data_IF_026431165039
#
_entry.id   IF_026431165039
#
_cell.length_a   1.000
_cell.length_b   1.000
_cell.length_c   1.000
_cell.angle_alpha   90.00
_cell.angle_beta   90.00
_cell.angle_gamma   90.00
#
_symmetry.space_group_name_H-M   'P 1'
#
loop_
_entity.id
_entity.type
_entity.pdbx_description
1 polymer ?
#
# COMPACT_ATOMS: atom_id res chain seq x y z
N UNK A 1 5.89 5.32 -27.64
CA UNK A 1 7.18 6.30 -28.36
C UNK A 1 7.02 8.24 -27.86
N UNK A 2 6.18 8.23 -27.70
CA UNK A 2 5.94 9.67 -27.35
C UNK A 2 6.43 10.40 -26.33
N UNK A 3 6.77 9.19 -25.13
CA UNK A 3 7.36 9.91 -23.62
C UNK A 3 9.27 9.62 -23.88
N UNK A 4 9.02 8.62 -24.67
CA UNK A 4 11.16 8.71 -25.04
C UNK A 4 11.64 9.94 -26.24
N UNK A 5 10.72 10.36 -26.59
CA UNK A 5 10.99 11.62 -27.78
C UNK A 5 10.81 12.77 -26.85
N UNK A 6 9.99 12.64 -25.94
CA UNK A 6 9.84 13.82 -24.84
C UNK A 6 11.10 13.85 -23.82
N UNK A 7 11.49 12.89 -24.08
CA UNK A 7 12.81 12.99 -23.25
C UNK A 7 14.16 13.34 -23.71
N UNK A 8 13.99 12.99 -24.76
CA UNK A 8 14.90 13.12 -25.94
C UNK A 8 15.15 14.17 -26.12
N UNK A 9 13.96 15.21 -26.33
CA UNK A 9 13.97 16.86 -26.27
C UNK A 9 14.00 17.57 -25.57
N UNK A 10 13.65 16.82 -24.20
CA UNK A 10 14.02 17.69 -22.63
C UNK A 10 15.71 17.81 -22.85
N UNK A 11 16.53 16.39 -23.20
CA UNK A 11 18.07 16.25 -23.01
C UNK A 11 18.51 17.82 -24.33
N UNK A 12 18.35 17.60 -25.27
CA UNK A 12 18.70 18.49 -26.12
C UNK A 12 18.29 19.73 -25.96
N UNK A 13 16.96 20.16 -25.56
CA UNK A 13 16.78 21.26 -24.78
C UNK A 13 17.74 21.99 -24.03
N UNK A 14 18.22 21.06 -22.98
CA UNK A 14 19.04 21.77 -22.09
C UNK A 14 20.63 21.51 -22.19
N UNK A 15 20.91 20.58 -22.67
CA UNK A 15 21.94 20.58 -23.58
C UNK A 15 22.51 21.94 -24.91
N UNK A 16 21.36 22.29 -25.42
CA UNK A 16 21.65 23.77 -26.36
C UNK A 16 21.23 24.74 -25.32
N UNK A 17 20.65 25.16 -24.15
CA UNK A 17 20.77 25.97 -23.23
C UNK A 17 22.02 26.15 -22.84
N UNK A 18 22.81 24.92 -22.06
CA UNK A 18 23.89 24.95 -21.79
C UNK A 18 24.94 25.60 -22.99
N UNK A 19 24.96 25.44 -23.94
CA UNK A 19 25.74 25.47 -25.15
C UNK A 19 25.74 27.26 -25.45
N UNK A 20 24.66 27.44 -25.22
CA UNK A 20 24.40 28.77 -25.21
C UNK A 20 24.94 29.84 -24.25
N UNK A 21 24.66 29.18 -23.06
CA UNK A 21 25.51 30.19 -21.65
C UNK A 21 26.88 29.72 -22.19
N UNK A 22 27.54 28.80 -22.29
CA UNK A 22 29.14 29.03 -22.61
C UNK A 22 29.61 30.03 -23.46
N UNK A 23 28.41 29.97 -25.26
CA UNK A 23 28.79 30.93 -25.74
C UNK A 23 28.69 32.34 -25.65
N UNK A 24 27.58 32.41 -24.67
CA UNK A 24 27.26 34.05 -24.57
C UNK A 24 28.27 34.28 -23.26
N UNK A 25 29.02 33.12 -22.21
CA UNK A 25 29.55 33.94 -21.36
C UNK A 25 31.32 34.25 -22.43
N UNK A 26 31.30 33.41 -23.18
CA UNK A 26 32.69 32.86 -23.92
C UNK A 26 32.68 34.11 -24.69
N UNK A 27 32.00 34.71 -25.42
CA UNK A 27 31.69 35.80 -25.82
C UNK A 27 31.89 37.11 -25.86
N UNK A 28 31.51 37.37 -24.75
CA UNK A 28 31.50 38.38 -23.04
C UNK A 28 32.51 38.78 -22.85
N UNK A 29 33.66 37.41 -22.38
CA UNK A 29 35.01 38.15 -21.79
C UNK A 29 35.40 38.17 -23.00
N UNK A 30 35.31 37.57 -24.33
CA UNK A 30 36.36 38.39 -25.30
C UNK A 30 36.18 39.69 -26.14
N UNK A 31 34.81 40.43 -26.08
CA UNK A 31 34.06 41.40 -25.96
C UNK A 31 34.71 42.40 -25.47
N UNK A 32 35.44 42.21 -24.13
CA UNK A 32 35.86 42.93 -23.22
C UNK A 32 37.23 42.64 -23.04
N UNK A 33 38.04 41.85 -23.88
CA UNK A 33 39.09 41.73 -23.90
C UNK A 33 39.76 40.90 -22.50
N UNK A 34 38.82 40.24 -21.86
CA UNK A 34 39.17 39.85 -20.51
C UNK A 34 39.94 38.27 -21.07
N UNK A 35 41.18 38.25 -19.90
CA UNK A 35 41.57 36.65 -20.03
C UNK A 35 40.80 35.44 -20.02
N UNK A 36 40.79 34.31 -21.31
CA UNK A 36 40.13 33.94 -21.27
C UNK A 36 39.44 32.31 -19.67
N UNK A 37 40.57 32.75 -18.88
CA UNK A 37 40.55 32.01 -17.91
C UNK A 37 39.38 32.27 -16.95
N UNK A 38 39.09 33.88 -17.04
CA UNK A 38 38.16 34.59 -16.21
C UNK A 38 36.71 34.38 -16.75
N UNK A 39 36.41 33.95 -17.69
CA UNK A 39 35.79 32.87 -18.74
C UNK A 39 34.85 31.09 -17.49
N UNK A 40 36.28 30.72 -17.28
CA UNK A 40 36.40 29.40 -16.50
C UNK A 40 35.68 29.72 -15.14
N UNK A 41 36.30 30.56 -14.95
CA UNK A 41 35.87 30.76 -13.37
C UNK A 41 34.02 31.41 -13.37
N UNK A 42 34.10 32.56 -14.35
CA UNK A 42 32.59 32.44 -14.45
C UNK A 42 30.92 31.26 -14.49
N UNK A 43 31.93 30.33 -15.38
CA UNK A 43 31.12 29.28 -15.16
C UNK A 43 31.15 28.47 -13.90
N UNK A 44 32.35 27.92 -13.48
CA UNK A 44 32.44 27.36 -12.45
C UNK A 44 31.38 27.73 -11.23
N UNK A 45 31.05 29.30 -11.38
CA UNK A 45 30.48 29.98 -9.97
C UNK A 45 28.78 29.76 -10.49
N UNK A 46 28.45 29.64 -12.09
CA UNK A 46 26.78 29.93 -12.25
C UNK A 46 26.91 27.84 -12.05
N UNK A 47 27.83 27.20 -12.50
CA UNK A 47 27.41 25.36 -11.82
C UNK A 47 27.60 25.44 -10.30
N UNK A 48 27.94 25.95 -9.42
CA UNK A 48 28.09 26.29 -8.35
C UNK A 48 26.77 26.86 -7.66
N UNK A 49 26.33 27.31 -8.19
CA UNK A 49 25.14 28.14 -7.68
C UNK A 49 23.94 27.05 -8.31
N UNK A 50 24.05 26.71 -9.64
CA UNK A 50 22.98 25.77 -9.91
C UNK A 50 23.00 24.66 -9.28
N UNK A 51 23.99 23.88 -8.83
CA UNK A 51 24.20 22.89 -7.66
C UNK A 51 23.87 23.19 -6.62
N UNK A 52 24.35 24.43 -5.73
CA UNK A 52 23.83 24.98 -5.10
C UNK A 52 22.01 24.96 -4.41
N UNK A 53 21.09 26.04 -6.06
CA UNK A 53 20.14 25.71 -5.50
C UNK A 53 19.74 24.53 -6.03
N UNK A 54 19.92 23.48 -6.77
CA UNK A 54 19.69 22.17 -6.91
C UNK A 54 19.52 21.25 -5.23
N UNK A 55 20.50 21.62 -4.74
CA UNK A 55 20.42 21.40 -3.23
C UNK A 55 19.82 21.92 -2.40
N UNK A 56 19.83 22.82 -2.11
CA UNK A 56 18.58 23.28 -1.32
C UNK A 56 16.98 23.43 -2.06
N UNK A 57 16.78 23.06 -3.42
CA UNK A 57 15.59 22.93 -3.56
C UNK A 57 15.12 21.52 -3.25
N UNK A 58 16.23 20.76 -3.03
CA UNK A 58 15.94 18.89 -2.61
C UNK A 58 15.96 19.12 -0.93
N UNK A 59 16.83 20.26 -0.28
CA UNK A 59 16.29 20.33 1.23
C UNK A 59 15.03 20.64 1.76
N UNK A 60 14.41 21.66 0.84
CA UNK A 60 13.48 22.86 0.72
C UNK A 60 12.26 21.57 0.53
N UNK A 61 11.96 21.13 -0.38
CA UNK A 61 11.41 20.34 -0.82
C UNK A 61 10.52 18.89 0.81
N UNK A 62 12.04 18.68 0.76
CA UNK A 62 12.36 17.41 1.84
C UNK A 62 11.72 18.17 3.47
N UNK A 63 12.34 19.51 3.73
CA UNK A 63 11.52 20.04 4.78
C UNK A 63 10.43 20.40 4.84
N UNK A 64 9.57 20.94 3.93
CA UNK A 64 8.52 21.39 3.37
C UNK A 64 7.12 20.07 4.15
N UNK A 65 7.82 18.77 3.82
CA UNK A 65 7.54 17.37 3.62
C UNK A 65 7.09 17.16 5.67
N UNK A 66 8.47 17.54 5.91
CA UNK A 66 8.79 17.15 7.44
C UNK A 66 8.01 18.04 8.31
N UNK A 67 7.70 19.42 7.93
CA UNK A 67 6.72 20.41 8.68
C UNK A 67 5.48 20.24 9.06
N UNK A 68 4.75 19.58 7.66
CA UNK A 68 3.53 18.93 7.96
C UNK A 68 3.70 17.81 8.61
N UNK A 69 4.30 16.84 8.80
CA UNK A 69 4.69 15.78 9.93
C UNK A 69 4.99 16.43 11.24
N UNK A 70 5.93 17.14 11.67
CA UNK A 70 6.24 17.97 12.41
C UNK A 70 4.79 18.47 13.67
N UNK A 71 4.34 19.63 12.48
CA UNK A 71 3.45 19.67 13.13
C UNK A 71 1.80 19.09 13.29
N UNK A 72 1.77 18.07 12.69
CA UNK A 72 0.77 16.87 13.08
C UNK A 72 1.54 16.21 14.31
N UNK A 73 2.45 15.94 14.46
CA UNK A 73 2.90 15.37 15.90
C UNK A 73 2.79 16.33 17.07
N UNK A 74 3.07 17.46 16.50
CA UNK A 74 2.95 18.66 18.01
C UNK A 74 1.71 19.25 18.31
N UNK A 75 0.87 18.73 17.36
CA UNK A 75 -0.50 19.39 17.23
C UNK A 75 -0.91 17.89 18.37
N UNK A 76 -0.84 16.73 17.68
CA UNK A 76 -1.29 15.53 18.85
C UNK A 76 -0.67 15.45 20.08
N UNK A 77 0.57 15.97 20.39
CA UNK A 77 1.18 16.32 21.35
C UNK A 77 0.12 17.20 22.46
N UNK A 78 -0.08 18.22 21.97
CA UNK A 78 -0.80 19.54 22.15
C UNK A 78 -2.49 19.28 22.77
N UNK A 79 -2.77 18.20 21.70
CA UNK A 79 -4.25 17.64 22.10
C UNK A 79 -4.53 16.77 22.81
N UNK A 80 -3.14 16.10 23.19
CA UNK A 80 -3.37 14.73 24.28
C UNK A 80 -3.35 15.63 26.05
N UNK A 81 -2.95 17.03 25.87
CA UNK A 81 -3.07 17.46 27.03
C UNK A 81 -4.66 17.96 27.14
N UNK A 82 -4.96 18.23 26.16
CA UNK A 82 -6.35 18.39 26.55
C UNK A 82 -7.70 17.77 26.39
N UNK A 83 -7.29 16.10 26.06
CA UNK A 83 -8.34 15.18 26.29
C UNK A 83 -8.21 14.58 28.02
N UNK A 84 -9.40 14.60 28.32
CA UNK A 84 -10.21 14.03 30.00
C UNK A 84 -10.78 12.37 29.31
N UNK A 85 -10.20 11.80 30.78
CA UNK A 85 -10.82 10.72 30.99
C UNK A 85 -10.43 9.21 29.76
N UNK A 86 -11.34 8.56 29.87
CA UNK A 86 -11.50 7.54 29.37
C UNK A 86 -10.15 7.08 27.72
N UNK A 87 -10.68 8.85 26.87
CA UNK A 87 -10.16 8.79 25.13
C UNK A 87 -8.23 9.03 25.49
N UNK A 88 -8.32 9.30 26.80
CA UNK A 88 -6.95 9.49 27.07
C UNK A 88 -5.75 8.54 27.50
N UNK A 89 -6.37 7.57 28.20
CA UNK A 89 -6.21 6.02 28.77
C UNK A 89 -5.95 5.11 27.46
N UNK A 90 -7.25 5.05 26.22
CA UNK A 90 -7.23 4.02 25.55
C UNK A 90 -5.96 4.89 24.59
N UNK A 91 -5.80 6.11 24.18
CA UNK A 91 -4.53 6.48 23.64
C UNK A 91 -3.57 6.35 23.55
N UNK A 92 -2.94 6.28 25.71
CA UNK A 92 -2.09 6.17 26.09
C UNK A 92 -1.16 4.40 25.71
N UNK A 93 -2.66 3.80 25.67
CA UNK A 93 -2.38 2.51 25.41
C UNK A 93 -1.83 2.10 24.39
N UNK A 94 -2.37 3.01 23.07
CA UNK A 94 -1.74 3.16 21.70
C UNK A 94 -0.09 3.31 21.49
N UNK A 95 0.11 4.48 22.21
CA UNK A 95 1.04 4.57 22.18
C UNK A 95 1.99 3.77 23.16
N UNK A 96 1.85 3.11 24.66
CA UNK A 96 2.28 2.90 24.76
C UNK A 96 2.64 0.98 23.96
N UNK A 97 1.68 0.33 23.10
CA UNK A 97 1.89 -0.83 22.50
C UNK A 97 2.83 -0.63 21.54
N UNK A 98 2.73 0.82 20.76
CA UNK A 98 3.75 1.00 19.67
C UNK A 98 5.13 1.21 20.06
N UNK A 99 4.80 1.80 21.29
CA UNK A 99 6.34 1.19 21.76
C UNK A 99 7.17 0.18 22.37
N UNK A 100 6.37 -0.69 22.31
CA UNK A 100 6.88 -1.80 22.73
C UNK A 100 7.26 -3.08 21.44
N UNK A 101 6.46 -2.53 20.70
CA UNK A 101 6.87 -3.39 19.42
C UNK A 101 7.98 -2.86 18.85
N UNK A 102 8.28 -1.54 18.94
CA UNK A 102 9.20 -1.04 18.19
C UNK A 102 10.71 -1.55 19.08
N UNK A 103 10.37 -1.24 20.36
CA UNK A 103 11.53 -1.88 21.41
C UNK A 103 11.69 -3.41 21.17
N UNK A 104 11.02 -3.88 21.05
CA UNK A 104 10.98 -5.54 20.39
C UNK A 104 11.69 -6.04 19.58
N UNK A 105 11.27 -4.94 18.11
CA UNK A 105 12.24 -4.99 16.87
C UNK A 105 13.67 -4.58 17.18
N UNK A 106 13.98 -3.75 18.39
CA UNK A 106 15.02 -3.18 18.04
C UNK A 106 16.02 -4.13 18.61
N UNK A 107 15.71 -5.02 20.03
CA UNK A 107 16.07 -5.34 20.61
C UNK A 107 16.63 -7.05 20.16
N UNK A 108 15.81 -7.31 18.52
CA UNK A 108 15.74 -8.41 18.11
C UNK A 108 17.42 -8.80 16.84
N UNK A 109 17.48 -9.96 16.66
CA UNK A 109 18.75 -10.05 15.90
C UNK A 109 18.92 -9.49 14.54
N UNK A 110 17.84 -8.88 14.28
CA UNK A 110 17.91 -8.32 12.93
C UNK A 110 18.96 -6.98 12.90
N UNK A 111 19.16 -6.51 14.59
CA UNK A 111 20.22 -5.32 14.58
C UNK A 111 21.22 -5.96 14.01
N UNK A 112 21.83 -7.04 13.73
CA UNK A 112 22.73 -7.92 13.22
C UNK A 112 23.05 -7.59 11.72
N UNK A 113 21.65 -7.18 11.23
CA UNK A 113 21.90 -6.95 9.46
C UNK A 113 21.74 -5.76 9.38
N UNK A 114 21.48 -4.39 9.94
CA UNK A 114 21.43 -2.95 10.05
C UNK A 114 20.71 -2.27 11.06
N UNK A 115 19.52 -1.78 10.71
CA UNK A 115 18.58 -0.70 11.08
C UNK A 115 17.65 -1.73 11.70
N UNK A 116 16.72 -2.22 12.84
CA UNK A 116 16.02 -3.02 12.89
C UNK A 116 14.77 -2.61 12.24
N UNK A 117 14.25 -1.63 11.96
CA UNK A 117 13.20 -0.84 11.52
C UNK A 117 13.08 -1.03 10.13
N UNK A 118 14.58 -0.87 9.43
CA UNK A 118 14.43 -0.70 8.18
C UNK A 118 14.77 -2.21 6.89
N UNK A 119 15.75 -3.57 8.04
CA UNK A 119 15.64 -4.66 7.55
C UNK A 119 14.43 -5.53 6.60
N UNK A 120 13.04 -5.63 7.30
CA UNK A 120 12.03 -5.92 6.86
C UNK A 120 10.98 -4.83 6.38
N UNK A 121 10.46 -4.89 5.00
CA UNK A 121 9.80 -4.19 4.46
C UNK A 121 7.83 -4.48 5.98
N UNK A 122 7.46 -3.15 5.95
CA UNK A 122 6.34 -3.22 6.61
C UNK A 122 5.27 -3.12 5.51
N UNK A 123 3.81 -3.64 5.54
CA UNK A 123 2.53 -3.29 5.08
C UNK A 123 1.93 -3.27 6.10
N UNK A 124 0.61 -2.75 5.91
CA UNK A 124 -0.47 -2.66 6.47
C UNK A 124 -1.64 -2.89 5.79
N UNK A 125 -2.59 -3.75 7.07
CA UNK A 125 -4.21 -4.41 6.12
C UNK A 125 -4.74 -3.22 6.74
N UNK A 126 -6.28 -3.16 5.71
CA UNK A 126 -7.16 -2.31 6.10
C UNK A 126 -8.29 -2.65 5.61
N UNK A 127 -9.47 -2.42 5.80
CA UNK A 127 -10.61 -3.10 5.71
C UNK A 127 -11.95 -3.25 6.68
N UNK A 128 -13.19 -3.43 6.48
CA UNK A 128 -14.07 -3.16 6.89
C UNK A 128 -14.05 -4.77 8.49
N UNK A 129 -14.62 -3.91 9.14
CA UNK A 129 -14.81 -4.92 10.37
C UNK A 129 -15.60 -6.56 10.21
N UNK A 130 -14.71 -7.25 10.38
CA UNK A 130 -15.08 -8.76 10.08
C UNK A 130 -14.93 -9.02 8.27
N UNK A 131 -14.34 -8.37 7.74
CA UNK A 131 -14.13 -9.06 6.59
C UNK A 131 -12.70 -10.16 6.39
N UNK A 132 -12.12 -10.74 7.98
CA UNK A 132 -11.25 -11.55 7.80
C UNK A 132 -9.67 -11.25 7.78
N UNK A 133 -10.19 -9.94 7.88
CA UNK A 133 -7.91 -9.73 7.71
C UNK A 133 -6.91 -10.17 8.63
N UNK A 134 -7.50 -10.42 9.89
CA UNK A 134 -6.31 -10.82 11.09
C UNK A 134 -6.34 -12.55 10.82
N UNK A 135 -7.76 -13.31 10.21
CA UNK A 135 -7.75 -14.49 10.56
C UNK A 135 -6.68 -14.87 8.85
N UNK A 136 -7.02 -14.41 7.83
CA UNK A 136 -5.53 -13.93 7.20
C UNK A 136 -4.76 -14.10 6.86
N UNK A 137 -4.02 -13.10 7.64
CA UNK A 137 -2.75 -12.76 8.64
C UNK A 137 -2.24 -13.95 9.18
N UNK A 138 -3.25 -14.59 10.40
CA UNK A 138 -3.12 -15.65 11.50
C UNK A 138 -3.06 -16.85 10.41
N UNK A 139 -3.61 -17.29 9.04
CA UNK A 139 -3.73 -18.45 8.49
C UNK A 139 -2.35 -18.43 7.45
N UNK A 140 -1.63 -17.40 7.09
CA UNK A 140 -1.18 -17.32 6.38
C UNK A 140 0.41 -18.19 5.34
N UNK A 141 0.77 -18.91 6.78
CA UNK A 141 1.55 -20.07 7.28
C UNK A 141 2.70 -19.66 7.30
N UNK A 142 2.87 -18.62 7.65
CA UNK A 142 4.39 -17.87 7.60
C UNK A 142 5.14 -17.74 8.66
N UNK A 143 6.22 -18.53 8.24
CA UNK A 143 7.58 -18.43 9.62
C UNK A 143 7.23 -17.35 10.76
N UNK A 144 6.68 -17.36 11.64
CA UNK A 144 7.24 -16.00 13.18
C UNK A 144 7.91 -16.62 13.76
N UNK A 145 9.14 -15.59 13.80
CA UNK A 145 10.58 -15.93 14.47
C UNK A 145 10.15 -15.09 15.96
N UNK A 146 8.79 -14.69 16.47
CA UNK A 146 8.40 -14.25 17.46
C UNK A 146 7.91 -14.66 18.38
N UNK A 147 7.87 -15.84 18.69
CA UNK A 147 6.80 -16.71 19.32
C UNK A 147 5.95 -16.09 20.35
N UNK A 148 7.23 -15.63 21.35
CA UNK A 148 6.83 -14.74 22.84
C UNK A 148 6.41 -13.28 22.40
N UNK A 149 6.08 -12.56 21.86
CA UNK A 149 6.09 -11.50 21.26
C UNK A 149 4.86 -11.13 19.94
N UNK A 150 4.62 -12.43 19.40
CA UNK A 150 3.80 -12.78 18.06
C UNK A 150 2.28 -12.21 18.79
N UNK A 151 1.82 -11.46 19.51
CA UNK A 151 0.63 -10.85 19.75
C UNK A 151 0.92 -10.31 21.06
N UNK A 152 1.15 -8.99 20.87
CA UNK A 152 1.03 -7.70 21.52
C UNK A 152 -1.00 -6.80 21.42
N UNK A 153 -1.37 -8.57 21.41
CA UNK A 153 -2.56 -8.62 21.26
C UNK A 153 -3.54 -8.84 22.80
N UNK A 154 -4.62 -8.05 23.16
CA UNK A 154 -5.22 -8.21 23.78
C UNK A 154 -6.45 -9.40 23.37
N UNK A 155 -6.71 -9.98 24.33
CA UNK A 155 -7.80 -11.41 24.24
C UNK A 155 -9.26 -11.02 23.40
N UNK A 156 -9.47 -9.92 23.46
CA UNK A 156 -10.96 -9.82 22.04
C UNK A 156 -10.90 -8.05 21.24
N UNK A 157 -10.84 -8.82 19.87
CA UNK A 157 -10.61 -8.39 18.65
C UNK A 157 -9.05 -7.50 18.58
N UNK A 158 -9.09 -7.20 17.17
CA UNK A 158 -8.08 -6.13 17.38
C UNK A 158 -8.80 -4.46 17.82
N UNK A 159 -8.09 -4.54 18.42
CA UNK A 159 -8.58 -3.32 19.76
C UNK A 159 -8.42 -1.88 18.42
N UNK A 160 -6.84 -1.93 18.26
CA UNK A 160 -6.24 -0.47 17.43
C UNK A 160 -5.77 -1.19 16.50
N UNK A 161 -4.49 -2.34 16.33
CA UNK A 161 -3.68 -2.75 15.06
C UNK A 161 -2.45 -3.34 16.60
N UNK A 162 -2.29 -4.65 15.70
CA UNK A 162 -2.04 -5.81 16.23
C UNK A 162 -0.80 -6.08 14.82
N UNK A 163 0.38 -6.00 16.06
CA UNK A 163 1.44 -6.52 15.10
C UNK A 163 2.11 -7.99 14.79
N UNK A 164 2.55 -8.14 13.77
CA UNK A 164 2.53 -9.14 13.34
C UNK A 164 4.07 -9.56 12.13
N UNK A 165 5.07 -10.49 13.04
CA UNK A 165 6.64 -10.38 13.03
C UNK A 165 6.80 -12.01 12.33
N UNK A 166 6.84 -11.76 10.95
CA UNK A 166 6.67 -12.57 10.03
C UNK A 166 8.84 -12.57 10.04
N UNK A 167 9.80 -14.18 9.21
CA UNK A 167 10.75 -14.34 8.52
C UNK A 167 11.05 -12.74 7.75
N UNK A 168 10.14 -12.65 6.99
CA UNK A 168 10.26 -12.11 5.50
C UNK A 168 9.61 -10.43 5.89
N UNK A 169 8.77 -10.34 6.19
CA UNK A 169 8.15 -8.90 6.66
C UNK A 169 7.20 -8.68 7.75
N UNK A 170 6.79 -7.27 7.94
CA UNK A 170 6.11 -7.02 9.08
C UNK A 170 4.57 -6.53 8.49
N UNK A 171 3.95 -7.30 9.14
CA UNK A 171 2.42 -6.93 8.92
C UNK A 171 1.80 -6.10 9.87
N UNK A 172 1.00 -4.92 9.86
CA UNK A 172 0.20 -4.14 10.66
C UNK A 172 -1.07 -4.44 10.55
N UNK A 173 -1.84 -5.32 11.25
CA UNK A 173 -3.37 -5.69 11.11
C UNK A 173 -3.70 -4.46 12.13
N UNK A 174 -4.95 -3.76 11.20
CA UNK A 174 -5.92 -2.81 12.00
C UNK A 174 -7.12 -2.72 12.02
N UNK A 175 -7.21 -2.33 13.07
CA UNK A 175 -9.03 -2.00 13.74
C UNK A 175 -9.99 -1.74 11.96
N UNK A 176 -10.92 -2.36 12.12
CA UNK A 176 -11.74 -1.60 11.06
C UNK A 176 -12.02 -0.75 10.64
N UNK A 177 -12.12 -0.05 12.17
CA UNK A 177 -12.98 1.07 12.00
C UNK A 177 -11.92 2.00 11.50
N UNK A 178 -10.67 1.86 11.12
CA UNK A 178 -9.28 2.87 10.47
C UNK A 178 -9.73 2.77 8.81
N UNK A 179 -10.89 1.67 8.12
CA UNK A 179 -10.81 1.83 7.09
C UNK A 179 -12.42 2.17 6.89
N UNK A 180 -13.53 1.72 7.52
CA UNK A 180 -14.98 2.41 7.64
C UNK A 180 -15.33 3.11 9.45
N UNK A 181 -15.43 4.14 9.08
CA UNK A 181 -15.56 4.81 10.70
C UNK A 181 -16.71 4.40 11.06
N UNK A 182 -16.94 4.23 12.69
CA UNK A 182 -18.03 3.75 13.10
C UNK A 182 -18.89 5.15 13.75
N UNK A 183 -17.35 6.17 14.25
CA UNK A 183 -17.71 7.02 14.52
C UNK A 183 -16.64 8.76 13.90
N UNK A 184 -17.27 8.81 12.47
CA UNK A 184 -16.31 9.64 12.09
C UNK A 184 -15.92 10.71 12.83
N UNK A 185 -15.72 11.23 14.14
CA UNK A 185 -14.77 12.20 14.84
C UNK A 185 -13.98 11.16 15.29
N UNK A 186 -14.19 10.76 16.37
CA UNK A 186 -13.18 9.74 17.34
C UNK A 186 -12.41 8.82 16.09
N UNK A 187 -12.76 8.02 15.15
CA UNK A 187 -12.47 6.58 14.57
C UNK A 187 -11.35 7.81 13.60
N UNK A 188 -11.76 8.89 13.17
CA UNK A 188 -10.53 10.00 12.03
C UNK A 188 -9.70 10.51 12.93
N UNK A 189 -9.91 10.90 14.23
CA UNK A 189 -8.48 11.39 15.16
C UNK A 189 -7.76 10.28 15.68
N UNK A 190 -8.36 9.01 16.61
CA UNK A 190 -7.53 7.66 16.12
C UNK A 190 -6.70 7.27 15.04
N UNK A 191 -7.28 6.89 13.56
CA UNK A 191 -6.52 7.04 12.95
C UNK A 191 -5.16 8.26 12.24
N UNK A 192 -5.51 9.41 12.27
CA UNK A 192 -4.60 10.48 12.95
C UNK A 192 -3.26 10.69 13.76
N UNK A 193 -3.56 9.81 14.27
CA UNK A 193 -3.05 9.58 15.68
C UNK A 193 -2.44 8.27 15.18
N UNK A 194 -2.57 7.22 14.91
CA UNK A 194 -2.05 6.34 14.40
C UNK A 194 -0.90 6.24 13.06
N UNK A 195 -1.03 7.40 12.14
CA UNK A 195 -0.31 7.90 11.68
C UNK A 195 0.79 8.35 11.61
N UNK A 196 0.31 9.51 12.63
CA UNK A 196 1.64 10.03 13.56
C UNK A 196 2.59 9.24 13.82
N UNK A 197 2.00 7.69 14.94
CA UNK A 197 3.18 7.03 15.28
C UNK A 197 3.83 6.41 14.43
N UNK A 198 2.90 6.22 13.43
CA UNK A 198 3.83 5.46 12.49
C UNK A 198 5.11 5.87 11.23
N UNK A 199 4.51 7.37 11.37
CA UNK A 199 6.14 8.02 10.74
C UNK A 199 7.28 8.35 12.08
N UNK A 200 6.52 8.47 13.07
CA UNK A 200 7.44 9.43 14.37
C UNK A 200 8.43 7.84 14.42
N UNK A 201 7.90 6.71 14.04
CA UNK A 201 9.01 5.87 14.33
C UNK A 201 10.15 5.41 13.46
N UNK A 202 9.19 5.12 12.31
CA UNK A 202 9.52 4.62 11.11
C UNK A 202 9.42 6.13 10.04
N UNK A 203 10.51 6.70 10.21
CA UNK A 203 10.06 7.92 9.20
C UNK A 203 10.63 7.98 7.62
N UNK A 204 11.93 6.88 7.40
CA UNK A 204 12.12 6.39 6.12
C UNK A 204 11.22 5.51 5.57
N UNK A 205 11.06 5.25 3.89
CA UNK A 205 10.28 3.91 3.69
C UNK A 205 9.10 3.52 4.62
N UNK A 206 8.08 4.46 4.83
CA UNK A 206 7.45 4.44 6.03
C UNK A 206 6.45 3.03 5.99
N UNK A 207 6.19 2.95 4.89
CA UNK A 207 5.09 1.69 4.54
C UNK A 207 5.77 0.59 3.04
N UNK A 208 6.25 -0.39 3.14
CA UNK A 208 6.20 -0.93 1.61
C UNK A 208 5.31 -0.92 0.51
N UNK A 209 4.19 -1.61 1.23
CA UNK A 209 2.60 -1.97 0.78
C UNK A 209 1.37 -1.72 1.41
N UNK A 210 -0.01 -1.25 1.38
CA UNK A 210 -0.91 -1.62 1.35
C UNK A 210 -2.06 -2.67 1.07
N UNK A 211 -2.40 -3.27 1.79
CA UNK A 211 -3.37 -4.46 1.79
C UNK A 211 -4.77 -4.14 2.28
N UNK A 212 -5.64 -4.08 0.79
CA UNK A 212 -6.84 -3.58 1.44
C UNK A 212 -7.39 -4.97 1.39
N UNK A 213 -8.38 -5.41 2.16
CA UNK A 213 -9.23 -6.79 2.39
C UNK A 213 -10.48 -6.30 2.49
N UNK A 214 -11.09 -7.24 1.86
CA UNK A 214 -12.66 -7.58 1.57
C UNK A 214 -13.29 -8.71 1.18
N UNK A 215 -14.35 -9.10 1.73
CA UNK A 215 -14.99 -10.49 2.01
C UNK A 215 -15.71 -10.77 0.64
N UNK A 216 -15.54 -11.65 0.47
CA UNK A 216 -16.44 -12.76 -0.87
C UNK A 216 -18.10 -12.17 -0.98
N UNK A 217 -18.51 -13.08 0.36
CA UNK A 217 -20.05 -12.95 0.75
C UNK A 217 -20.62 -11.16 0.48
N UNK A 218 -19.82 -10.19 1.53
CA UNK A 218 -19.93 -9.20 0.53
C UNK A 218 -20.24 -8.40 -0.89
N UNK A 219 -19.57 -8.91 -1.64
CA UNK A 219 -19.17 -8.60 -2.72
C UNK A 219 -20.33 -9.38 -3.65
N UNK A 220 -20.35 -10.55 -3.21
CA UNK A 220 -21.79 -11.16 -3.87
C UNK A 220 -23.12 -10.60 -3.84
N UNK A 221 -23.42 -10.47 -2.43
CA UNK A 221 -24.65 -10.11 -2.01
C UNK A 221 -25.06 -8.79 -1.57
N UNK A 222 -24.15 -7.95 -1.52
CA UNK A 222 -24.11 -6.28 -1.54
C UNK A 222 -24.77 -5.77 -2.76
N UNK A 223 -25.26 -4.38 -2.55
CA UNK A 223 -25.88 -3.43 -3.73
C UNK A 223 -24.20 -3.02 -3.92
N UNK A 224 -24.33 -2.64 -5.93
CA UNK A 224 -23.18 -1.88 -6.02
C UNK A 224 -22.88 -0.45 -5.64
N UNK A 225 -24.26 0.58 -5.21
CA UNK A 225 -23.66 1.35 -4.61
C UNK A 225 -23.02 1.54 -3.26
N UNK A 226 -23.71 0.52 -2.73
CA UNK A 226 -23.14 0.28 -0.96
C UNK A 226 -21.32 -0.22 -1.24
N UNK A 227 -20.84 -0.94 -2.17
CA UNK A 227 -19.55 -1.25 -2.26
C UNK A 227 -19.01 0.16 -3.24
N UNK A 228 -19.60 0.75 -4.16
CA UNK A 228 -18.72 1.85 -4.57
C UNK A 228 -18.55 2.98 -3.45
N UNK A 229 -19.31 3.50 -1.96
CA UNK A 229 -19.06 3.87 -1.22
C UNK A 229 -18.19 3.53 0.03
N UNK A 230 -18.16 2.36 -0.13
CA UNK A 230 -17.07 1.59 0.60
C UNK A 230 -15.79 1.99 -0.26
N UNK A 231 -15.60 1.82 -1.50
CA UNK A 231 -14.56 1.96 -2.06
C UNK A 231 -14.03 3.42 -2.33
N UNK A 232 -14.64 4.61 -2.02
CA UNK A 232 -15.05 5.37 -1.68
C UNK A 232 -14.45 6.06 -0.24
N UNK A 233 -14.59 5.07 0.43
CA UNK A 233 -14.35 5.56 1.96
C UNK A 233 -12.73 4.55 2.20
N UNK A 234 -12.39 4.04 1.49
CA UNK A 234 -10.95 3.14 1.83
C UNK A 234 -10.54 4.39 0.73
N UNK A 235 -10.90 4.65 -0.47
CA UNK A 235 -10.35 6.14 -1.09
C UNK A 235 -9.18 6.95 -0.20
N UNK A 236 -10.38 7.56 0.58
CA UNK A 236 -10.03 8.68 1.06
C UNK A 236 -9.18 8.52 2.67
N UNK A 237 -8.57 7.13 3.03
CA UNK A 237 -7.90 6.18 3.44
C UNK A 237 -6.59 6.31 3.24
N UNK A 238 -6.65 6.00 2.19
CA UNK A 238 -5.51 5.64 1.25
C UNK A 238 -5.02 7.00 0.62
N UNK A 239 -5.63 8.04 0.78
CA UNK A 239 -5.49 9.47 0.31
C UNK A 239 -4.98 10.22 1.65
N UNK A 240 -5.40 10.45 2.94
CA UNK A 240 -5.00 10.65 4.01
C UNK A 240 -3.50 9.80 4.60
N UNK A 241 -3.34 8.88 4.09
CA UNK A 241 -1.90 7.84 4.31
C UNK A 241 -1.03 8.07 3.49
N UNK A 242 -0.80 8.22 1.82
CA UNK A 242 -0.33 8.74 0.93
C UNK A 242 0.26 10.38 1.00
N UNK A 243 -1.14 11.49 2.14
CA UNK A 243 -0.47 12.79 1.68
C UNK A 243 0.12 12.84 3.44
N UNK A 244 0.25 11.90 4.14
CA UNK A 244 1.09 12.00 5.38
C UNK A 244 2.43 11.34 5.17
N UNK A 245 2.30 10.05 4.76
CA UNK A 245 4.12 9.78 4.22
C UNK A 245 4.72 10.43 3.07
N UNK A 246 3.84 11.20 1.76
CA UNK A 246 4.24 11.91 1.16
C UNK A 246 4.63 11.14 -0.29
N UNK A 247 4.52 10.23 -0.32
CA UNK A 247 5.02 9.31 -1.72
C UNK A 247 3.49 8.38 -1.46
N UNK A 248 3.42 7.35 -3.29
CA UNK A 248 2.44 6.67 -3.41
C UNK A 248 2.84 5.41 -3.23
N UNK A 249 1.99 4.87 -2.30
CA UNK A 249 2.36 3.56 -1.54
C UNK A 249 1.41 2.40 -3.06
N UNK A 250 2.16 1.36 -2.92
CA UNK A 250 1.30 0.11 -4.10
C UNK A 250 0.55 -0.82 -3.30
N UNK A 251 -0.74 -0.50 -3.83
CA UNK A 251 -2.03 -0.82 -2.88
C UNK A 251 -2.38 -2.50 -3.43
N UNK A 252 -2.82 -3.64 -2.76
CA UNK A 252 -2.98 -4.86 -2.83
C UNK A 252 -4.81 -4.82 -2.40
N UNK A 253 -5.05 -5.44 -3.73
CA UNK A 253 -6.66 -5.72 -3.31
C UNK A 253 -6.91 -7.01 -2.61
N UNK A 254 -6.88 -7.91 -1.88
CA UNK A 254 -7.34 -9.08 -1.02
C UNK A 254 -9.09 -9.22 -0.82
N UNK A 255 -9.13 -10.54 -1.55
CA UNK A 255 -10.15 -10.56 -1.43
C UNK A 255 -10.90 -12.02 -0.58
N UNK A 256 -11.37 -11.85 0.62
CA UNK A 256 -11.16 -13.17 1.96
C UNK A 256 -12.34 -13.61 1.89
N UNK A 257 -12.45 -14.84 2.78
CA UNK A 257 -14.03 -15.38 2.73
C UNK A 257 -14.01 -16.26 1.39
N UNK A 258 -13.31 -16.24 0.54
CA UNK A 258 -13.52 -17.35 -0.89
C UNK A 258 -14.40 -18.32 -0.60
N UNK A 259 -13.83 -18.87 0.29
CA UNK A 259 -15.17 -20.33 0.89
C UNK A 259 -16.72 -20.09 1.27
N UNK A 260 -16.95 -19.13 0.88
CA UNK A 260 -18.25 -18.46 1.00
C UNK A 260 -18.54 -18.79 -0.02
N UNK A 261 -18.01 -18.25 -1.47
CA UNK A 261 -18.73 -18.89 -3.08
C UNK A 261 -18.57 -20.11 -2.58
N UNK A 262 -20.16 -20.32 -3.85
CA UNK A 262 -20.86 -21.60 -3.53
C UNK A 262 -19.89 -22.50 -4.91
N UNK A 263 -19.45 -23.53 -3.93
CA UNK A 263 -18.78 -24.67 -4.28
C UNK A 263 -16.77 -24.61 -4.88
N UNK A 264 -16.48 -23.15 -3.69
CA UNK A 264 -15.01 -23.26 -3.33
C UNK A 264 -14.55 -24.53 -2.38
N UNK A 265 -15.15 -24.44 -1.26
CA UNK A 265 -14.39 -25.70 -0.50
C UNK A 265 -14.77 -27.31 -1.36
N UNK A 266 -15.36 -27.32 -2.14
CA UNK A 266 -15.61 -28.75 -2.77
C UNK A 266 -14.64 -28.77 -4.11
N UNK A 267 -14.65 -27.58 -4.58
CA UNK A 267 -13.41 -27.59 -5.55
C UNK A 267 -11.99 -27.74 -5.19
N UNK A 268 -11.59 -26.85 -3.83
CA UNK A 268 -10.63 -26.58 -3.06
C UNK A 268 -10.03 -28.41 -2.92
N UNK A 269 -11.01 -29.15 -2.04
CA UNK A 269 -10.49 -30.29 -1.59
C UNK A 269 -9.91 -31.22 -2.65
N UNK A 270 -10.03 -31.24 -4.06
CA UNK A 270 -10.01 -31.94 -4.96
C UNK A 270 -8.53 -31.00 -5.71
N UNK A 271 -7.65 -30.06 -5.00
CA UNK A 271 -6.99 -29.27 -5.91
C UNK A 271 -5.57 -30.21 -4.82
N UNK A 272 -4.47 -30.59 -5.56
CA UNK A 272 -3.18 -31.12 -4.68
C UNK A 272 -2.50 -29.88 -3.47
N UNK A 273 -1.80 -30.57 -2.44
CA UNK A 273 -1.78 -30.00 -1.22
C UNK A 273 -0.77 -28.90 -2.05
N UNK A 274 0.01 -29.68 -2.82
CA UNK A 274 1.28 -28.43 -3.80
C UNK A 274 0.65 -27.31 -4.18
N UNK A 275 -0.18 -27.88 -5.11
CA UNK A 275 -0.98 -26.50 -5.53
C UNK A 275 -1.34 -25.78 -4.71
N UNK A 276 -1.91 -25.89 -3.91
CA UNK A 276 -2.48 -24.59 -2.69
C UNK A 276 -1.29 -23.60 -2.17
N UNK A 277 0.30 -24.38 -2.63
CA UNK A 277 1.12 -23.06 -2.12
C UNK A 277 1.28 -22.12 -3.30
N UNK A 278 0.52 -22.20 -4.18
CA UNK A 278 0.06 -21.39 -5.04
C UNK A 278 -0.57 -19.93 -4.81
N UNK A 279 0.12 -18.65 -4.74
CA UNK A 279 -0.71 -17.72 -4.57
C UNK A 279 -1.90 -17.28 -5.80
N UNK A 280 -3.35 -17.42 -5.41
CA UNK A 280 -4.42 -17.40 -6.42
C UNK A 280 -4.30 -15.19 -6.43
N UNK A 281 -3.80 -14.96 -7.63
CA UNK A 281 -4.20 -13.79 -8.23
C UNK A 281 -3.45 -13.31 -9.19
N UNK A 282 -3.32 -11.88 -9.37
CA UNK A 282 -2.68 -11.32 -10.48
C UNK A 282 -2.35 -10.02 -10.20
N UNK A 283 -1.02 -9.85 -10.35
CA UNK A 283 0.25 -8.63 -10.29
C UNK A 283 -0.04 -7.57 -11.44
N UNK A 284 -0.08 -6.60 -11.34
CA UNK A 284 -0.31 -5.48 -12.30
C UNK A 284 1.04 -4.96 -12.67
N UNK A 285 1.63 -6.03 -13.45
CA UNK A 285 3.03 -6.06 -13.46
C UNK A 285 3.44 -4.84 -14.22
N UNK A 286 2.67 -4.25 -15.53
CA UNK A 286 2.90 -2.74 -16.05
C UNK A 286 2.78 -1.69 -15.10
N UNK A 287 2.53 -1.71 -14.67
CA UNK A 287 1.54 -0.91 -13.36
C UNK A 287 1.11 0.17 -13.91
N UNK A 288 -0.03 -0.61 -14.99
CA UNK A 288 -1.25 0.33 -15.90
C UNK A 288 -2.15 1.21 -14.65
N UNK A 289 -2.57 2.61 -15.17
CA UNK A 289 -3.35 2.94 -14.68
C UNK A 289 -4.67 2.67 -14.97
N UNK A 290 -4.67 2.44 -16.07
CA UNK A 290 -6.17 1.83 -16.44
C UNK A 290 -6.44 0.51 -15.38
N UNK A 291 -6.64 0.98 -13.98
CA UNK A 291 -7.49 0.09 -13.14
C UNK A 291 -8.21 -1.01 -13.52
N UNK A 292 -9.82 -0.40 -14.01
CA UNK A 292 -10.67 -1.03 -14.36
C UNK A 292 -10.35 -2.02 -15.73
N UNK A 293 -9.57 -1.95 -16.89
CA UNK A 293 -9.16 -2.66 -17.75
C UNK A 293 -7.81 -3.98 -16.98
N UNK A 294 -7.45 -3.58 -16.47
CA UNK A 294 -6.45 -4.51 -16.03
C UNK A 294 -7.43 -5.36 -14.90
N UNK A 295 -8.33 -4.87 -14.27
CA UNK A 295 -9.09 -5.83 -13.55
C UNK A 295 -10.22 -6.69 -14.28
N UNK A 296 -10.36 -6.23 -15.49
CA UNK A 296 -11.23 -6.84 -16.08
C UNK A 296 -10.47 -8.36 -16.71
N UNK A 297 -9.19 -8.02 -17.40
CA UNK A 297 -8.45 -9.06 -17.36
C UNK A 297 -8.05 -9.64 -16.69
N UNK A 298 -7.63 -9.38 -15.13
CA UNK A 298 -7.29 -10.27 -13.87
C UNK A 298 -8.63 -11.28 -13.81
N UNK A 299 -9.68 -10.67 -13.67
CA UNK A 299 -10.60 -11.82 -13.82
C UNK A 299 -11.50 -12.92 -14.85
N UNK A 300 -10.88 -12.33 -15.80
CA UNK A 300 -11.30 -13.59 -16.76
C UNK A 300 -10.08 -14.21 -16.97
N UNK A 301 -8.62 -13.73 -16.99
CA UNK A 301 -7.79 -14.95 -16.57
C UNK A 301 -7.85 -15.99 -15.40
N UNK A 302 -8.27 -15.29 -14.52
CA UNK A 302 -8.75 -15.98 -13.22
C UNK A 302 -9.87 -17.09 -13.40
N UNK A 303 -10.79 -16.97 -14.01
CA UNK A 303 -11.98 -18.07 -14.59
C UNK A 303 -11.96 -18.49 -15.44
N UNK A 304 -10.86 -18.38 -16.50
CA UNK A 304 -10.56 -19.25 -17.37
C UNK A 304 -9.26 -20.43 -16.43
N UNK A 305 -8.72 -20.27 -16.12
CA UNK A 305 -7.94 -21.12 -15.44
C UNK A 305 -8.49 -21.74 -14.32
N UNK A 306 -9.44 -21.53 -13.49
CA UNK A 306 -10.20 -22.50 -12.71
C UNK A 306 -11.26 -23.19 -13.88
N UNK A 307 -11.65 -22.44 -14.70
CA UNK A 307 -12.27 -23.47 -15.25
C UNK A 307 -11.34 -24.37 -16.39
N UNK A 308 -9.38 -24.23 -16.52
CA UNK A 308 -9.14 -25.30 -17.14
C UNK A 308 -8.59 -26.28 -16.21
N UNK A 309 -8.30 -25.86 -14.61
CA UNK A 309 -8.31 -26.73 -13.41
C UNK A 309 -9.61 -27.41 -13.75
N UNK A 310 -11.02 -27.07 -13.22
CA UNK A 310 -12.08 -28.09 -13.30
C UNK A 310 -11.66 -29.12 -14.24
N UNK A 311 -11.78 -28.77 -15.60
CA UNK A 311 -11.56 -29.84 -16.29
C UNK A 311 -10.38 -30.80 -15.86
N UNK A 312 -8.91 -30.78 -15.69
CA UNK A 312 -8.49 -31.48 -15.16
C UNK A 312 -8.84 -32.28 -13.85
N UNK A 313 -9.39 -31.34 -12.52
CA UNK A 313 -9.71 -32.38 -11.96
C UNK A 313 -11.15 -33.29 -12.13
N UNK A 314 -11.91 -32.87 -13.13
CA UNK A 314 -12.63 -33.80 -13.29
C UNK A 314 -12.12 -35.21 -13.99
N UNK A 315 -11.09 -34.65 -14.96
CA UNK A 315 -10.46 -35.84 -15.27
C UNK A 315 -9.95 -37.32 -14.99
N UNK A 316 -9.26 -36.45 -13.48
CA UNK A 316 -8.79 -37.79 -12.24
C UNK A 316 -9.85 -38.02 -10.86
N UNK A 317 -10.61 -37.73 -11.51
CA UNK A 317 -12.23 -38.18 -10.87
C UNK A 317 -12.61 -39.44 -11.91
N UNK A 318 -12.33 -40.47 -10.94
CA UNK A 318 -12.85 -41.94 -11.26
C UNK A 318 -13.88 -42.21 -11.13
N UNK A 319 -14.41 -41.12 -10.59
CA UNK A 319 -16.12 -41.51 -9.81
C UNK A 319 -17.32 -41.79 -10.71
N UNK A 320 -18.43 -41.96 -10.29
CA UNK A 320 -19.17 -41.70 -11.71
C UNK A 320 -20.27 -40.75 -10.53
N UNK A 321 -19.43 -39.95 -9.45
CA UNK A 321 -20.71 -38.74 -9.02
C UNK A 321 -19.37 -37.54 -8.60
N UNK A 322 -19.91 -36.69 -9.62
CA UNK A 322 -19.23 -35.26 -9.16
C UNK A 322 -20.26 -34.70 -8.54
N UNK A 323 -19.22 -34.06 -7.83
CA UNK A 323 -19.95 -32.70 -6.57
C UNK A 323 -20.76 -31.74 -7.47
N UNK A 324 -21.81 -31.37 -7.03
CA UNK A 324 -22.21 -30.28 -8.70
C UNK A 324 -21.63 -28.90 -7.77
N UNK A 325 -20.75 -28.08 -6.81
CA UNK A 325 -20.38 -27.81 -5.84
C UNK A 325 -19.01 -27.47 -6.80
N UNK A 326 -18.42 -28.63 -7.43
CA UNK A 326 -17.01 -28.55 -7.97
C UNK A 326 -17.69 -27.71 -9.50
N UNK A 327 -18.32 -28.16 -9.55
CA UNK A 327 -18.73 -27.74 -11.24
C UNK A 327 -19.01 -26.23 -11.29
N UNK A 328 -19.28 -25.53 -10.20
CA UNK A 328 -20.27 -24.74 -10.15
C UNK A 328 -19.36 -23.28 -9.84
N UNK A 329 -18.03 -23.46 -9.72
CA UNK A 329 -17.24 -22.68 -8.90
C UNK A 329 -16.60 -21.77 -9.68
N UNK A 330 -16.48 -22.04 -10.30
CA UNK A 330 -15.51 -20.75 -11.38
C UNK A 330 -16.46 -20.27 -12.05
N UNK A 331 -17.98 -20.63 -12.15
CA UNK A 331 -19.10 -19.46 -12.33
C UNK A 331 -19.49 -18.97 -11.56
N UNK A 332 -19.26 -19.54 -10.55
CA UNK A 332 -19.19 -18.61 -8.88
C UNK A 332 -18.89 -17.98 -8.58
N UNK A 333 -17.46 -17.46 -9.13
CA UNK A 333 -16.43 -16.67 -9.02
C UNK A 333 -16.55 -15.72 -9.83
N UNK A 334 -16.99 -16.21 -11.04
CA UNK A 334 -17.08 -14.95 -12.12
C UNK A 334 -18.31 -13.38 -11.45
N UNK A 335 -18.92 -14.56 -10.72
CA UNK A 335 -20.23 -13.35 -9.92
C UNK A 335 -19.50 -11.95 -9.36
N UNK A 336 -18.59 -12.34 -8.56
CA UNK A 336 -17.37 -11.64 -7.83
C UNK A 336 -17.12 -10.05 -8.82
N UNK A 337 -17.20 -10.69 -9.86
CA UNK A 337 -16.88 -9.40 -11.13
C UNK A 337 -17.34 -8.19 -10.56
N UNK A 338 -18.47 -8.07 -10.29
CA UNK A 338 -19.60 -6.77 -10.51
C UNK A 338 -19.28 -6.31 -9.20
N UNK A 339 -19.10 -7.08 -8.56
CA UNK A 339 -19.02 -5.91 -7.01
C UNK A 339 -18.07 -6.34 -6.23
N UNK A 340 -16.77 -6.48 -6.99
CA UNK A 340 -15.37 -6.03 -7.14
C UNK A 340 -15.69 -4.85 -8.20
N UNK A 341 -15.85 -4.55 -9.31
CA UNK A 341 -15.90 -3.43 -10.35
C UNK A 341 -16.47 -2.56 -9.73
N UNK A 342 -17.43 -2.13 -8.88
CA UNK A 342 -17.95 -1.59 -7.87
C UNK A 342 -17.28 -0.52 -7.11
N UNK A 343 -16.33 -1.65 -6.07
CA UNK A 343 -16.21 -1.43 -5.34
C UNK A 343 -14.21 -0.65 -6.00
N UNK A 344 -13.87 -1.04 -6.82
CA UNK A 344 -12.63 -0.94 -7.62
C UNK A 344 -12.74 0.77 -8.37
N UNK A 345 -14.01 0.91 -8.70
CA UNK A 345 -14.55 1.90 -9.61
C UNK A 345 -15.02 3.32 -8.37
N UNK A 346 -14.88 3.13 -6.39
CA UNK A 346 -14.82 3.87 -5.68
C UNK A 346 -13.60 4.18 -5.01
N UNK A 347 -12.85 2.90 -5.21
CA UNK A 347 -11.39 3.25 -4.76
C UNK A 347 -10.36 3.50 -5.30
N UNK A 348 -10.02 3.22 -6.85
CA UNK A 348 -9.38 3.70 -7.73
C UNK A 348 -9.91 4.77 -9.04
N UNK A 349 -10.57 5.05 -8.85
CA UNK A 349 -11.21 6.19 -9.65
C UNK A 349 -9.98 7.59 -9.80
N UNK A 350 -9.76 7.60 -11.20
CA UNK A 350 -8.93 8.83 -11.50
C UNK A 350 -9.61 10.50 -10.97
N UNK A 351 -8.27 10.91 -10.03
CA UNK A 351 -9.34 12.39 -9.06
C UNK A 351 -7.42 13.84 -10.08
N UNK A 352 -8.07 14.33 -10.99
CA UNK A 352 -7.60 15.41 -11.18
C UNK A 352 -6.79 15.94 -10.40
N UNK A 353 -7.40 16.33 -9.14
CA UNK A 353 -6.65 17.06 -8.07
C UNK A 353 -6.08 16.14 -6.89
N UNK A 354 -5.89 14.82 -7.34
CA UNK A 354 -5.28 13.77 -5.90
C UNK A 354 -4.64 12.95 -7.11
N UNK A 355 -3.61 12.17 -6.09
CA UNK A 355 -2.83 11.30 -6.64
C UNK A 355 -3.66 10.00 -6.51
N UNK A 356 -3.60 9.70 -7.61
CA UNK A 356 -4.04 8.07 -8.06
C UNK A 356 -3.32 6.74 -7.22
N UNK A 357 -3.72 6.09 -6.31
CA UNK A 357 -2.93 4.94 -5.65
C UNK A 357 -2.30 4.07 -6.77
N UNK A 358 -1.03 3.17 -6.32
CA UNK A 358 -0.75 2.55 -7.91
C UNK A 358 -1.82 0.89 -7.38
N UNK A 359 -2.39 0.70 -8.12
CA UNK A 359 -3.00 -0.92 -7.81
C UNK A 359 -1.83 -1.76 -8.34
N UNK A 360 -1.12 -2.68 -7.20
CA UNK A 360 -0.13 -3.62 -7.78
C UNK A 360 -1.13 -4.75 -7.72
N UNK A 361 -1.98 -5.22 -7.74
CA UNK A 361 -2.43 -6.74 -8.01
C UNK A 361 -3.43 -6.69 -7.34
N UNK A 362 -4.12 -8.04 -7.45
CA UNK A 362 -5.52 -8.15 -6.56
C UNK A 362 -5.33 -9.82 -6.10
N UNK A 363 -5.75 -10.16 -5.41
CA UNK A 363 -5.54 -11.56 -4.61
C UNK A 363 -7.00 -12.15 -3.93
N UNK A 364 -6.64 -13.37 -4.22
CA UNK A 364 -8.22 -14.34 -3.13
C UNK A 364 -7.72 -15.37 -2.71
N UNK A 365 -8.82 -15.48 -1.35
CA UNK A 365 -8.42 -16.14 -0.08
C UNK A 365 -9.49 -16.55 0.88
N UNK A 366 -9.05 -17.87 1.62
CA UNK A 366 -10.29 -18.17 2.18
C UNK A 366 -9.48 -18.23 3.81
#
# INVERSE_FOLDING_TARGET
>A
MRDVFLKYLKVFLILLAVLLIILLVFGLVLSLDWPWWVGIFILLFLAGLGIGFLFLRRIWLRRREQQFVDQVIEQDASRMKALAGKERDDLKDLQDRWKEAVEALRRSHLRKQGNPLYVLPWYMVIGESGCGKTTAISSARLSSSFAEVSRVSGISGTKNCDWWFFEQAIVLDTAGRYAIPIDEGKDKEEWQRFLSLLIKYRKKETLNGLIVAMAADKLLEALPETLEEEGRSIRRRIDELMRVIGVKIPVYVMVTKCDLIQGMTQFSDQVPEKSLDQPMGVINQDLSSDVPGFFDRAMTTMGERLRNLRILLLHQLESKSVDPGLLLFPEEFENLKRGVDSFMKGAFKENPYQETPILRGVFFTS
#
